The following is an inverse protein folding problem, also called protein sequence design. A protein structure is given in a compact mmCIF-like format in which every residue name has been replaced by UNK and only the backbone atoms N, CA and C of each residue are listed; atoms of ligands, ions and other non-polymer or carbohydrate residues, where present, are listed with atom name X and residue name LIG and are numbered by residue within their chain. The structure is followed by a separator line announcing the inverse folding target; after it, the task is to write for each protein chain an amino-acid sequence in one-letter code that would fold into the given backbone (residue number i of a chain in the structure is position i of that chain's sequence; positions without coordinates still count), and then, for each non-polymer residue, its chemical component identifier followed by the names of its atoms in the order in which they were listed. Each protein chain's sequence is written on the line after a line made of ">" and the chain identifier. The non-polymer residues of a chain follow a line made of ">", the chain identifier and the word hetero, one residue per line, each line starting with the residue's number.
data_IF_158882796709
#
_entry.id   IF_158882796709
#
_cell.length_a   1.000
_cell.length_b   1.000
_cell.length_c   1.000
_cell.angle_alpha   90.00
_cell.angle_beta   90.00
_cell.angle_gamma   90.00
#
_symmetry.space_group_name_H-M   'P 1'
#
loop_
_entity.id
_entity.type
_entity.pdbx_description
1 polymer ?
#
# COMPACT_ATOMS: atom_id res chain seq x y z
N UNK A 1 -2.07 14.47 16.09
CA UNK A 1 -2.21 14.01 14.74
C UNK A 1 -3.64 14.42 14.31
N UNK A 2 -3.93 15.12 13.44
CA UNK A 2 -5.35 15.32 13.02
C UNK A 2 -6.02 13.85 11.89
N UNK A 3 -7.53 14.46 11.95
CA UNK A 3 -8.23 12.93 11.22
C UNK A 3 -7.72 12.82 10.07
N UNK A 4 -7.23 13.35 9.37
CA UNK A 4 -6.41 13.00 7.60
C UNK A 4 -5.12 12.35 7.76
N UNK A 5 -4.18 12.35 8.85
CA UNK A 5 -3.42 11.59 9.02
C UNK A 5 -3.72 10.39 9.68
N UNK A 6 -4.21 10.37 10.31
CA UNK A 6 -4.73 9.21 11.28
C UNK A 6 -5.76 8.14 10.30
N UNK A 7 -6.39 8.58 9.48
CA UNK A 7 -6.95 8.03 8.64
C UNK A 7 -5.99 7.39 7.15
N UNK A 8 -5.18 8.03 6.90
CA UNK A 8 -4.05 7.39 6.26
C UNK A 8 -2.99 6.71 6.59
N UNK A 9 -2.78 6.45 7.79
CA UNK A 9 -2.16 5.46 8.67
C UNK A 9 -2.70 4.12 8.88
N UNK A 10 -4.06 4.31 9.40
CA UNK A 10 -5.03 3.30 9.52
C UNK A 10 -5.10 2.67 7.89
N UNK A 11 -5.57 3.27 7.07
CA UNK A 11 -5.47 2.77 5.61
C UNK A 11 -4.27 1.98 5.43
N UNK A 12 -2.74 2.79 5.72
CA UNK A 12 -1.86 1.49 5.37
C UNK A 12 -1.77 0.36 6.50
N UNK A 13 -2.04 0.42 7.51
CA UNK A 13 -2.04 -0.89 8.62
C UNK A 13 -3.11 -1.41 7.34
N UNK A 14 -4.51 -1.23 7.18
CA UNK A 14 -5.46 -2.45 6.75
C UNK A 14 -4.49 -3.03 5.25
N UNK A 15 -3.80 -2.09 4.77
CA UNK A 15 -2.85 -2.56 3.19
C UNK A 15 -1.60 -3.80 3.84
N UNK A 16 -1.53 -3.21 4.70
CA UNK A 16 0.36 -4.19 5.03
C UNK A 16 -0.52 -5.27 5.87
N UNK A 17 -1.71 -5.23 6.54
CA UNK A 17 -2.15 -6.84 7.65
C UNK A 17 -2.42 -7.97 6.28
N UNK A 18 -2.85 -6.74 4.94
CA UNK A 18 -3.56 -7.89 4.09
C UNK A 18 -2.05 -9.13 3.39
N UNK A 19 -1.07 -8.82 3.80
CA UNK A 19 0.22 -9.15 3.44
C UNK A 19 0.44 -10.97 4.36
N UNK A 20 0.05 -10.83 5.45
CA UNK A 20 0.40 -12.11 6.01
C UNK A 20 -0.57 -13.25 5.45
N UNK A 21 -2.38 -13.02 5.67
CA UNK A 21 -3.01 -13.83 5.03
C UNK A 21 -2.48 -14.28 3.85
N UNK A 22 -2.54 -13.44 2.87
CA UNK A 22 -1.96 -13.69 1.30
C UNK A 22 -0.76 -14.52 0.89
N UNK A 23 0.27 -14.27 2.03
CA UNK A 23 1.43 -15.48 2.11
C UNK A 23 0.68 -16.79 2.65
N UNK A 24 0.17 -16.69 3.74
CA UNK A 24 -0.40 -18.17 4.14
C UNK A 24 -1.18 -18.87 3.23
N UNK A 25 -1.72 -18.03 2.62
CA UNK A 25 -2.52 -19.07 1.40
C UNK A 25 -1.73 -19.03 -0.05
N UNK A 26 -0.25 -18.93 -0.12
CA UNK A 26 0.84 -19.26 -1.10
C UNK A 26 0.27 -17.87 -2.23
N UNK A 27 -0.25 -16.89 -1.72
CA UNK A 27 -0.76 -16.32 -2.59
C UNK A 27 -2.07 -16.35 -4.19
N UNK A 28 -2.43 -17.37 -3.77
CA UNK A 28 -3.26 -18.06 -4.68
C UNK A 28 -4.35 -16.47 -5.61
N UNK A 29 -4.47 -16.94 -6.34
CA UNK A 29 -5.45 -15.70 -7.63
C UNK A 29 -6.74 -15.24 -6.71
N UNK A 30 -7.48 -15.84 -6.41
CA UNK A 30 -8.95 -15.65 -5.71
C UNK A 30 -8.26 -14.69 -4.46
N UNK A 31 -7.27 -14.99 -3.46
CA UNK A 31 -7.08 -14.10 -2.47
C UNK A 31 -6.25 -13.23 -2.91
N UNK A 32 -5.91 -13.52 -3.75
CA UNK A 32 -5.38 -11.57 -4.20
C UNK A 32 -6.10 -10.77 -4.65
N UNK A 33 -7.24 -11.76 -5.44
CA UNK A 33 -8.32 -10.53 -5.86
C UNK A 33 -9.03 -9.97 -4.85
N UNK A 34 -9.18 -10.68 -3.83
CA UNK A 34 -9.91 -10.06 -2.93
C UNK A 34 -9.59 -9.00 -1.93
N UNK A 35 -8.06 -9.67 -2.03
CA UNK A 35 -7.35 -8.62 -1.17
C UNK A 35 -6.94 -7.53 -1.95
N UNK A 36 -7.01 -6.98 -3.27
CA UNK A 36 -6.89 -5.87 -3.66
C UNK A 36 -8.65 -5.42 -4.06
N UNK A 37 -9.68 -5.73 -4.10
CA UNK A 37 -10.64 -5.45 -4.10
C UNK A 37 -11.04 -4.47 -2.62
N UNK A 38 -10.72 -5.49 -1.81
CA UNK A 38 -10.85 -4.39 -0.29
C UNK A 38 -9.81 -3.38 -0.21
N UNK A 39 -8.46 -3.75 -0.90
CA UNK A 39 -7.40 -2.63 -1.37
C UNK A 39 -7.77 -1.87 -1.66
N UNK A 40 -8.57 -1.74 -2.87
CA UNK A 40 -9.35 -0.53 -3.63
C UNK A 40 -10.31 0.14 -3.40
N UNK A 41 -11.00 -0.63 -2.47
CA UNK A 41 -12.39 0.22 -1.73
C UNK A 41 -11.66 1.22 -0.76
N UNK A 42 -10.59 0.88 -0.28
CA UNK A 42 -9.88 1.80 0.72
C UNK A 42 -9.15 3.34 0.12
N UNK A 43 -8.30 2.61 -0.89
CA UNK A 43 -7.73 3.48 -1.80
C UNK A 43 -8.45 4.54 -2.32
N UNK A 44 -9.88 4.72 -3.20
CA UNK A 44 -11.04 5.31 -3.44
C UNK A 44 -11.09 6.53 -2.33
N UNK A 45 -11.21 5.56 -1.19
CA UNK A 45 -11.66 7.01 -0.11
C UNK A 45 -10.47 7.52 0.20
N UNK A 46 -9.11 7.19 -0.03
CA UNK A 46 -8.26 7.95 0.59
C UNK A 46 -7.67 9.03 -1.22
N UNK A 47 -8.12 8.54 -1.98
CA UNK A 47 -7.90 9.68 -3.04
C UNK A 47 -9.41 10.47 -3.31
N UNK A 48 -10.52 10.63 -2.72
CA UNK A 48 -11.83 11.54 -2.55
C UNK A 48 -10.58 12.72 -1.30
N UNK A 49 -9.87 12.56 -0.04
CA UNK A 49 -9.59 13.26 0.46
C UNK A 49 -8.76 14.20 -0.17
N UNK A 50 -9.09 15.49 -0.10
CA UNK A 50 -8.07 16.69 -0.59
C UNK A 50 -7.35 17.14 0.69
N UNK A 51 -5.84 16.85 0.21
CA UNK A 51 -4.81 17.61 1.09
C UNK A 51 -4.05 18.13 0.21
N UNK A 52 -3.28 19.19 0.86
CA UNK A 52 -2.32 20.16 0.03
C UNK A 52 -1.61 20.74 1.42
N UNK A 53 -0.32 20.65 1.12
CA UNK A 53 0.30 20.62 0.03
C UNK A 53 0.67 18.68 -0.89
N UNK A 54 0.31 18.40 0.27
CA UNK A 54 1.11 16.46 -0.10
C UNK A 54 -0.37 15.58 -0.29
N UNK A 55 -0.58 15.21 -1.53
CA UNK A 55 -1.53 14.32 -1.41
C UNK A 55 -2.26 13.41 -0.13
N UNK A 56 -3.22 12.65 -0.17
CA UNK A 56 -3.32 11.57 0.93
C UNK A 56 -2.76 10.29 0.41
N UNK A 57 -2.88 10.65 -1.32
CA UNK A 57 -2.22 8.90 -2.01
C UNK A 57 -1.11 8.96 -1.71
N UNK A 58 -0.48 10.05 -1.70
CA UNK A 58 1.01 10.11 -1.81
C UNK A 58 1.79 9.44 -0.49
N UNK A 59 1.18 9.96 0.65
CA UNK A 59 1.49 10.19 2.34
C UNK A 59 0.76 8.59 2.26
N UNK A 60 -0.09 8.01 2.08
CA UNK A 60 -0.49 6.34 2.17
C UNK A 60 0.50 5.79 1.69
N UNK A 61 1.14 6.10 0.39
CA UNK A 61 2.61 5.21 0.02
C UNK A 61 3.75 5.08 0.91
N UNK A 62 3.99 6.30 1.57
CA UNK A 62 5.15 6.71 2.24
C UNK A 62 4.88 6.12 3.31
N UNK A 63 3.68 5.62 4.29
CA UNK A 63 3.56 5.05 5.30
C UNK A 63 3.63 3.37 4.86
N UNK A 64 3.29 3.21 3.83
CA UNK A 64 3.41 1.56 3.33
C UNK A 64 5.09 1.98 2.98
N UNK A 65 5.84 2.15 2.69
CA UNK A 65 7.36 2.26 1.67
C UNK A 65 8.24 2.24 3.66
N UNK A 66 7.76 2.93 4.58
CA UNK A 66 8.14 3.26 6.06
C UNK A 66 8.25 1.94 6.45
N UNK A 67 6.96 1.41 6.79
CA UNK A 67 6.55 0.19 7.26
C UNK A 67 7.10 -1.33 6.60
N UNK A 68 6.97 -1.49 4.88
CA UNK A 68 7.28 -2.86 4.66
C UNK A 68 8.44 -2.98 4.37
N UNK A 69 8.89 -4.46 5.29
CA UNK A 69 9.89 -5.20 5.06
C UNK A 69 10.87 -4.73 3.69
N UNK A 70 12.15 -4.84 3.74
CA UNK A 70 13.21 -5.03 2.43
C UNK A 70 12.82 -3.54 1.47
N UNK A 71 11.76 -2.44 1.96
CA UNK A 71 12.24 -0.98 1.40
C UNK A 71 13.42 -0.21 1.41
N UNK A 72 13.86 -1.03 2.40
CA UNK A 72 15.27 0.04 2.65
C UNK A 72 15.08 1.24 3.66
N UNK A 73 13.61 1.98 3.88
CA UNK A 73 13.53 2.73 4.63
C UNK A 73 13.17 2.66 6.00
N UNK A 74 13.25 3.44 7.18
CA UNK A 74 13.77 2.93 8.39
C UNK A 74 12.13 4.13 8.82
N UNK A 75 10.93 3.18 9.35
CA UNK A 75 10.34 4.10 10.17
C UNK A 75 10.96 4.35 12.29
N UNK A 76 10.39 5.34 12.17
CA UNK A 76 11.08 5.72 13.44
C UNK A 76 9.98 5.23 14.40
N UNK A 77 8.43 4.66 13.73
CA UNK A 77 7.85 3.52 14.82
C UNK A 77 7.48 2.23 14.32
N UNK A 78 8.35 1.35 14.67
CA UNK A 78 7.56 0.52 13.38
C UNK A 78 6.01 -0.32 14.04
N UNK A 79 5.62 -0.95 13.06
CA UNK A 79 3.86 -1.06 13.28
C UNK A 79 4.13 -2.42 13.69
N UNK A 80 4.75 -3.51 13.39
CA UNK A 80 5.17 -4.68 13.54
C UNK A 80 4.27 -5.79 12.82
N UNK A 81 3.88 -5.70 11.78
CA UNK A 81 3.58 -5.93 10.64
C UNK A 81 4.09 -7.26 9.73
N UNK A 82 5.46 -6.80 9.56
CA UNK A 82 6.60 -7.28 8.81
C UNK A 82 5.92 -7.78 7.41
N UNK A 83 5.01 -6.57 6.84
CA UNK A 83 4.54 -7.16 5.67
C UNK A 83 5.70 -7.38 4.36
N UNK A 84 5.51 -8.57 3.79
CA UNK A 84 6.29 -9.11 2.85
C UNK A 84 6.04 -8.20 1.58
N UNK A 85 7.31 -7.67 0.49
CA UNK A 85 7.68 -6.57 -0.11
C UNK A 85 7.09 -7.50 -1.33
N UNK A 86 7.19 -8.81 -1.54
CA UNK A 86 6.40 -9.12 -2.77
C UNK A 86 5.09 -9.13 -2.80
N UNK A 87 4.09 -9.37 -1.90
CA UNK A 87 2.69 -9.01 -1.51
C UNK A 87 2.26 -7.98 -1.69
N UNK A 88 2.73 -7.05 -1.04
CA UNK A 88 2.50 -6.35 -1.29
C UNK A 88 2.98 -5.20 -2.89
N UNK A 89 4.19 -5.72 -3.31
CA UNK A 89 4.52 -5.19 -4.85
C UNK A 89 2.67 -5.27 -5.90
N UNK A 90 2.69 -7.03 -5.69
CA UNK A 90 1.54 -7.64 -5.96
C UNK A 90 0.34 -6.69 -5.89
N UNK A 91 -0.23 -6.64 -4.40
CA UNK A 91 -1.02 -5.55 -4.67
C UNK A 91 -1.07 -4.57 -5.11
N UNK A 92 -0.05 -3.40 -5.07
CA UNK A 92 0.22 -2.07 -5.90
C UNK A 92 0.20 -2.12 -6.95
N UNK A 93 0.69 -3.28 -7.88
CA UNK A 93 0.58 -3.46 -9.16
C UNK A 93 -0.49 -3.75 -9.97
N UNK A 94 -1.34 -4.33 -9.24
CA UNK A 94 -2.83 -4.74 -9.53
C UNK A 94 -3.44 -3.39 -9.37
N UNK A 95 -3.59 -2.21 -8.42
CA UNK A 95 -4.18 -0.88 -8.01
C UNK A 95 -3.52 0.09 -9.06
N UNK A 96 -2.47 0.00 -9.68
CA UNK A 96 -2.15 0.72 -10.89
C UNK A 96 -2.44 0.04 -11.27
N UNK A 97 -2.75 -1.07 -12.37
CA UNK A 97 -3.57 -1.56 -13.55
C UNK A 97 -4.79 -1.03 -13.98
N UNK A 98 -5.03 -0.85 -11.98
CA UNK A 98 -6.96 -0.19 -12.07
C UNK A 98 -6.86 1.27 -12.32
N UNK A 99 -5.66 1.67 -12.33
CA UNK A 99 -5.60 3.33 -12.63
C UNK A 99 -5.78 4.05 -11.71
N UNK A 100 -5.29 3.44 -10.04
CA UNK A 100 -4.96 4.19 -9.11
C UNK A 100 -3.65 4.48 -9.15
N UNK A 101 -2.86 5.82 -8.30
CA UNK A 101 -1.58 5.90 -7.42
C UNK A 101 -0.65 6.37 -8.96
N UNK A 102 -1.50 7.10 -9.96
CA UNK A 102 -0.74 8.29 -10.99
C UNK A 102 0.21 8.88 -10.91
N UNK A 103 -0.10 9.76 -9.92
CA UNK A 103 0.77 10.63 -9.02
C UNK A 103 2.39 9.99 -8.33
N UNK A 104 1.51 8.84 -7.72
CA UNK A 104 3.08 7.80 -6.89
C UNK A 104 3.92 7.28 -7.80
N UNK A 105 3.32 6.55 -9.14
CA UNK A 105 4.26 5.73 -9.93
C UNK A 105 5.54 5.64 -9.72
N UNK A 106 6.43 6.48 -10.26
CA UNK A 106 7.73 7.03 -9.64
C UNK A 106 7.99 6.31 -8.61
N UNK A 107 7.43 6.88 -7.51
CA UNK A 107 7.80 6.28 -6.21
C UNK A 107 6.94 5.05 -5.61
N UNK A 108 6.24 4.63 -6.47
CA UNK A 108 5.84 3.02 -6.21
C UNK A 108 6.92 2.30 -7.09
N UNK A 109 7.63 2.66 -8.08
CA UNK A 109 8.78 1.88 -9.22
C UNK A 109 9.72 1.86 -8.09
N UNK A 110 10.35 2.90 -7.27
CA UNK A 110 11.61 2.95 -6.74
C UNK A 110 11.59 2.12 -5.70
N UNK A 111 10.90 1.86 -4.53
CA UNK A 111 10.64 1.64 -3.73
C UNK A 111 9.86 -0.09 -3.73
N UNK A 112 8.73 -0.71 -4.88
CA UNK A 112 8.21 -1.75 -5.15
C UNK A 112 8.58 -2.28 -6.29
N UNK A 113 9.70 -2.58 -7.43
CA UNK A 113 9.79 -2.92 -8.63
C UNK A 113 8.39 -3.49 -8.93
N UNK A 114 8.61 -4.76 -8.37
CA UNK A 114 7.83 -5.83 -8.79
C UNK A 114 6.49 -5.51 -9.08
N UNK A 115 6.15 -4.29 -8.72
CA UNK A 115 4.99 -4.04 -9.23
C UNK A 115 4.35 -3.57 -10.53
N UNK A 116 5.40 -3.62 -10.84
CA UNK A 116 5.55 -3.24 -12.57
C UNK A 116 5.97 -4.67 -13.12
N UNK A 117 6.28 -5.60 -12.73
CA UNK A 117 6.47 -7.21 -13.48
C UNK A 117 5.45 -7.48 -13.53
N UNK A 118 5.02 -7.96 -15.14
CA UNK A 118 3.74 -9.33 -15.31
C UNK A 118 4.12 -10.45 -15.09
#
# INVERSE_FOLDING_TARGET
>A
IDFESRFQEDTARVILKLSGPLKSCGLSDRALQRAVEVAENIVKRVEAVKRNPIPATTQLINNIVAQCSGTGVKSEVDWGYNADVQVISRILGELIARGHFKLELALVQRFFPLAMSK
#
